data_IF_111320721303
#
_entry.id   IF_111320721303
#
_cell.length_a   1.000
_cell.length_b   1.000
_cell.length_c   1.000
_cell.angle_alpha   90.00
_cell.angle_beta   90.00
_cell.angle_gamma   90.00
#
_symmetry.space_group_name_H-M   'P 1'
#
loop_
_entity.id
_entity.type
_entity.pdbx_description
1 polymer ?
#
# COMPACT_ATOMS: atom_id res chain seq x y z
N UNK A 1 24.60 -32.74 -6.55
CA UNK A 1 23.40 -32.87 -5.87
C UNK A 1 23.77 -31.98 -5.16
N UNK A 2 23.16 -30.11 -4.92
CA UNK A 2 23.31 -29.35 -3.84
C UNK A 2 21.93 -30.06 -3.49
N UNK A 3 21.86 -30.58 -2.09
CA UNK A 3 20.85 -30.33 -0.94
C UNK A 3 20.57 -28.90 -0.76
N UNK A 4 19.21 -28.18 -1.63
CA UNK A 4 18.39 -27.14 -1.06
C UNK A 4 17.50 -27.93 0.09
N UNK A 5 18.24 -28.00 1.10
CA UNK A 5 17.05 -28.27 2.36
C UNK A 5 16.84 -27.30 2.49
N UNK A 6 14.97 -26.83 1.90
CA UNK A 6 14.35 -25.97 2.11
C UNK A 6 14.35 -25.92 4.01
N UNK A 7 14.90 -24.30 3.86
CA UNK A 7 15.30 -23.98 5.20
C UNK A 7 13.51 -24.29 6.27
N UNK A 8 13.62 -24.72 7.01
CA UNK A 8 12.60 -25.62 7.70
C UNK A 8 11.36 -24.36 7.90
N UNK A 9 10.12 -24.34 7.77
CA UNK A 9 9.47 -23.15 8.11
C UNK A 9 9.28 -22.84 9.70
N UNK A 10 9.70 -21.78 9.41
CA UNK A 10 9.43 -21.30 11.41
C UNK A 10 8.27 -21.55 11.72
N UNK A 11 8.51 -21.97 13.40
CA UNK A 11 7.49 -22.05 14.14
C UNK A 11 7.10 -20.87 14.45
N UNK A 12 5.41 -20.79 14.97
CA UNK A 12 5.22 -19.33 15.91
C UNK A 12 6.06 -19.13 17.01
N UNK A 13 6.19 -20.35 17.78
CA UNK A 13 7.40 -19.90 18.86
C UNK A 13 8.69 -19.32 18.56
N UNK A 14 9.74 -20.27 17.53
CA UNK A 14 10.81 -19.43 17.14
C UNK A 14 10.34 -17.83 16.32
N UNK A 15 9.60 -17.51 15.81
CA UNK A 15 9.20 -16.10 15.50
C UNK A 15 9.02 -15.34 16.66
N UNK A 16 8.09 -15.16 17.27
CA UNK A 16 7.85 -14.68 18.74
C UNK A 16 9.30 -14.92 19.52
N UNK A 17 10.32 -15.54 19.75
CA UNK A 17 11.58 -15.76 20.34
C UNK A 17 12.56 -14.75 19.66
N UNK A 18 12.23 -14.85 18.35
CA UNK A 18 13.67 -13.69 17.48
C UNK A 18 13.01 -12.88 17.25
N UNK A 19 11.75 -12.34 17.17
CA UNK A 19 11.42 -11.12 16.96
C UNK A 19 11.79 -9.87 18.62
N UNK A 20 12.11 -10.75 19.86
CA UNK A 20 11.99 -10.23 21.30
C UNK A 20 13.12 -10.25 21.62
N UNK A 21 14.38 -11.10 21.10
CA UNK A 21 15.77 -11.01 21.58
C UNK A 21 16.26 -9.78 21.15
N UNK A 22 17.29 -9.41 21.53
CA UNK A 22 17.99 -8.25 20.98
C UNK A 22 19.35 -8.43 20.24
N UNK A 23 20.03 -9.99 20.45
CA UNK A 23 21.21 -10.51 20.11
C UNK A 23 21.70 -10.12 18.21
N UNK A 24 20.27 -10.67 17.53
CA UNK A 24 20.37 -10.87 16.09
C UNK A 24 19.23 -9.55 15.35
N UNK A 25 19.73 -8.66 15.07
CA UNK A 25 19.33 -7.94 14.20
C UNK A 25 18.11 -8.70 12.69
N UNK A 26 18.94 -9.45 12.23
CA UNK A 26 18.41 -10.30 11.36
C UNK A 26 17.40 -11.43 11.56
N UNK A 27 17.60 -12.24 12.60
CA UNK A 27 16.59 -12.77 13.00
C UNK A 27 15.73 -11.89 13.53
N UNK A 28 15.82 -11.22 13.97
CA UNK A 28 14.51 -9.94 14.39
C UNK A 28 13.67 -9.62 13.00
N UNK A 29 14.35 -9.07 12.01
CA UNK A 29 13.69 -8.50 10.70
C UNK A 29 13.18 -9.61 10.28
N UNK A 30 14.00 -10.78 9.85
CA UNK A 30 13.04 -11.65 9.39
C UNK A 30 11.76 -12.61 10.13
N UNK A 31 12.10 -12.45 11.28
CA UNK A 31 10.72 -12.68 12.28
C UNK A 31 9.71 -12.02 12.09
N UNK A 32 9.66 -10.44 11.85
CA UNK A 32 8.55 -9.76 11.32
C UNK A 32 7.76 -9.80 9.82
N UNK A 33 8.99 -9.74 9.17
CA UNK A 33 8.68 -9.95 7.87
C UNK A 33 7.96 -11.78 7.76
N UNK A 34 8.37 -12.38 8.75
CA UNK A 34 7.85 -13.94 8.39
C UNK A 34 6.63 -14.03 8.95
N UNK A 35 6.06 -13.36 10.17
CA UNK A 35 4.85 -13.00 10.62
C UNK A 35 3.60 -12.64 9.52
N UNK A 36 4.15 -11.53 8.82
CA UNK A 36 3.39 -10.92 7.92
C UNK A 36 3.14 -11.47 6.49
N UNK A 37 4.30 -11.76 6.35
CA UNK A 37 4.28 -13.04 4.98
C UNK A 37 2.91 -14.42 4.92
N UNK A 38 3.33 -15.05 6.23
CA UNK A 38 2.76 -16.43 6.37
C UNK A 38 1.19 -15.78 7.05
N UNK A 39 0.85 -14.28 7.28
CA UNK A 39 -0.27 -14.25 7.89
C UNK A 39 -0.99 -14.90 9.30
N UNK A 40 0.42 -14.72 10.22
CA UNK A 40 0.22 -15.27 11.74
C UNK A 40 -0.73 -14.35 12.54
N UNK A 41 -2.08 -14.48 12.52
CA UNK A 41 -2.85 -13.93 13.26
C UNK A 41 -3.25 -14.09 14.60
N UNK A 42 -1.87 -15.05 15.41
CA UNK A 42 -2.11 -15.05 16.53
C UNK A 42 -1.89 -14.06 17.51
N UNK A 43 -2.82 -13.77 18.85
CA UNK A 43 -2.96 -12.59 19.75
C UNK A 43 -1.22 -12.03 19.91
N UNK A 44 -0.39 -13.14 20.22
CA UNK A 44 1.17 -13.48 20.99
C UNK A 44 1.79 -12.49 19.78
N UNK A 45 1.77 -12.75 18.45
CA UNK A 45 2.77 -12.82 17.32
C UNK A 45 1.92 -11.11 17.31
N UNK A 46 0.69 -11.01 17.38
CA UNK A 46 0.69 -9.46 16.87
C UNK A 46 0.99 -8.43 17.87
N UNK A 47 0.52 -8.97 19.33
CA UNK A 47 1.57 -8.04 20.38
C UNK A 47 2.91 -7.70 20.53
N UNK A 48 4.26 -9.22 19.73
CA UNK A 48 5.32 -9.17 19.44
C UNK A 48 5.74 -7.84 18.30
N UNK A 49 4.72 -7.88 17.81
CA UNK A 49 4.88 -6.63 16.13
C UNK A 49 4.55 -5.42 16.77
N UNK A 50 3.53 -5.43 17.55
CA UNK A 50 3.19 -4.05 18.10
C UNK A 50 4.42 -3.21 19.04
N UNK A 51 5.08 -4.28 19.97
CA UNK A 51 6.18 -3.89 20.67
C UNK A 51 7.59 -3.72 19.82
N UNK A 52 7.75 -3.85 18.38
CA UNK A 52 8.46 -4.09 17.57
C UNK A 52 8.53 -2.84 17.14
N UNK A 53 6.99 -1.95 16.79
CA UNK A 53 7.23 -0.84 16.11
C UNK A 53 8.23 -0.13 16.98
N UNK A 54 8.34 0.15 18.35
CA UNK A 54 8.77 0.88 19.48
C UNK A 54 10.26 0.66 19.52
N UNK A 55 11.24 -0.39 18.82
CA UNK A 55 12.21 -0.77 18.62
C UNK A 55 13.46 -0.04 18.77
N UNK A 56 14.21 0.91 19.26
CA UNK A 56 15.21 1.82 19.59
C UNK A 56 16.95 0.39 18.74
N UNK A 57 16.69 -0.16 18.98
CA UNK A 57 17.72 -1.48 18.75
C UNK A 57 18.43 -2.08 17.93
N UNK A 58 17.49 -2.03 16.80
CA UNK A 58 18.02 -2.58 15.36
C UNK A 58 17.85 -0.83 14.64
N UNK A 59 19.12 -0.70 14.28
CA UNK A 59 19.37 0.53 13.29
C UNK A 59 20.12 0.34 12.27
N UNK A 60 20.08 0.88 10.79
CA UNK A 60 20.82 1.08 10.04
C UNK A 60 21.57 1.66 9.61
N UNK A 61 22.75 1.95 8.67
CA UNK A 61 23.81 3.04 8.57
C UNK A 61 22.97 4.36 8.42
N UNK A 62 22.18 4.23 7.53
CA UNK A 62 21.52 5.56 7.12
C UNK A 62 20.52 6.58 8.21
N UNK A 63 20.41 5.63 9.13
CA UNK A 63 19.81 6.56 10.67
C UNK A 63 18.52 5.88 10.90
N UNK A 64 18.18 4.37 9.84
CA UNK A 64 16.70 4.28 10.10
C UNK A 64 16.44 3.13 11.43
N UNK A 65 15.50 2.40 10.75
CA UNK A 65 14.92 1.25 11.94
C UNK A 65 14.02 0.16 11.34
N UNK A 66 15.23 -0.52 11.06
CA UNK A 66 14.61 -1.82 10.03
C UNK A 66 13.58 -2.85 10.43
N UNK A 67 13.24 -3.16 11.81
CA UNK A 67 12.60 -3.71 12.71
C UNK A 67 11.33 -2.86 12.24
N UNK A 68 11.13 -1.66 12.81
CA UNK A 68 9.92 -0.65 12.88
C UNK A 68 9.21 -0.62 11.41
N UNK A 69 9.89 -0.81 10.08
CA UNK A 69 9.42 -0.97 9.01
C UNK A 69 8.99 -2.21 8.88
N UNK A 70 9.42 -3.25 9.04
CA UNK A 70 8.92 -4.71 9.01
C UNK A 70 7.70 -4.65 10.09
N UNK A 71 8.06 -4.23 10.72
CA UNK A 71 6.70 -4.49 11.88
C UNK A 71 5.91 -4.22 11.35
N UNK A 72 5.68 -2.91 11.03
CA UNK A 72 4.45 -1.88 10.27
C UNK A 72 3.63 -2.77 9.37
N UNK A 73 4.83 -3.33 8.00
CA UNK A 73 4.44 -3.80 7.18
C UNK A 73 3.83 -4.93 7.06
N UNK A 74 4.27 -5.74 8.47
CA UNK A 74 3.71 -6.78 8.80
C UNK A 74 2.11 -6.67 9.31
N UNK A 75 1.95 -5.58 10.11
CA UNK A 75 0.64 -5.37 10.91
C UNK A 75 -0.28 -5.14 9.95
N UNK A 76 -0.11 -4.46 8.80
CA UNK A 76 -0.90 -3.59 7.55
C UNK A 76 -1.55 -5.18 7.13
N UNK A 77 -0.37 -6.53 6.74
CA UNK A 77 -0.83 -7.23 6.32
C UNK A 77 -1.58 -8.41 7.02
N UNK A 78 -1.65 -8.44 8.58
CA UNK A 78 -2.48 -8.73 9.51
C UNK A 78 -4.09 -8.19 9.38
N UNK A 79 -4.13 -7.28 9.46
CA UNK A 79 -4.95 -6.04 9.02
C UNK A 79 -5.92 -6.30 10.49
N UNK A 80 -4.87 -6.16 11.51
CA UNK A 80 -5.87 -6.10 12.68
C UNK A 80 -6.24 -5.09 13.49
N UNK A 81 -7.23 -4.66 13.58
CA UNK A 81 -7.40 -3.31 14.41
C UNK A 81 -6.69 -2.61 15.83
N UNK A 82 -5.96 -3.68 16.38
CA UNK A 82 -5.83 -2.57 17.29
C UNK A 82 -4.24 -2.53 16.93
N UNK A 83 -3.73 -2.60 15.75
CA UNK A 83 -2.64 -1.37 14.89
C UNK A 83 -2.88 -0.38 14.88
N UNK A 84 -3.83 0.32 14.88
CA UNK A 84 -4.23 1.34 14.30
C UNK A 84 -3.59 2.62 15.06
N UNK A 85 -3.71 2.73 15.94
CA UNK A 85 -3.23 3.87 16.76
C UNK A 85 -1.76 3.55 16.93
N UNK A 86 -1.46 2.54 17.33
CA UNK A 86 0.46 2.25 17.27
C UNK A 86 0.68 2.73 15.70
N UNK A 87 -0.12 2.64 14.51
CA UNK A 87 0.85 2.90 13.37
C UNK A 87 0.52 4.26 12.94
N UNK A 88 -0.70 4.81 13.02
CA UNK A 88 -0.77 6.70 13.84
C UNK A 88 -0.02 7.05 14.04
N UNK A 89 0.51 6.61 15.08
CA UNK A 89 2.51 6.98 16.22
C UNK A 89 3.58 6.68 15.17
N UNK A 90 3.34 5.88 14.14
CA UNK A 90 4.55 5.61 13.34
C UNK A 90 4.62 6.98 12.41
N UNK A 91 3.53 7.47 12.18
CA UNK A 91 3.39 8.61 10.83
C UNK A 91 4.33 10.05 11.43
N UNK A 92 4.30 10.01 13.06
CA UNK A 92 5.48 10.65 13.33
C UNK A 92 7.08 10.05 13.51
N UNK A 93 7.31 9.21 13.08
CA UNK A 93 8.62 8.77 13.24
C UNK A 93 10.00 9.68 12.28
N UNK A 94 10.98 9.72 12.82
CA UNK A 94 12.40 10.32 12.00
C UNK A 94 12.46 9.37 10.91
N UNK A 95 12.09 8.31 10.81
CA UNK A 95 12.66 7.38 9.80
C UNK A 95 11.66 7.61 8.42
N UNK A 96 11.68 8.31 7.40
CA UNK A 96 11.27 8.08 6.47
C UNK A 96 10.23 6.73 5.78
N UNK A 97 10.97 5.55 5.83
CA UNK A 97 10.36 4.24 5.73
C UNK A 97 9.49 3.86 6.73
N UNK A 98 9.26 4.14 8.12
CA UNK A 98 8.69 3.62 8.85
C UNK A 98 7.57 4.37 8.54
N UNK A 99 7.36 5.80 8.25
CA UNK A 99 6.49 6.64 8.13
C UNK A 99 5.57 6.03 6.92
N UNK A 100 6.09 5.95 5.61
CA UNK A 100 5.90 4.96 4.43
C UNK A 100 4.92 3.78 5.26
N UNK A 101 5.32 2.72 5.43
CA UNK A 101 5.16 1.58 5.90
C UNK A 101 3.58 2.05 6.72
N UNK A 102 3.76 2.68 7.86
CA UNK A 102 2.82 3.24 8.32
C UNK A 102 1.52 3.48 7.54
N UNK A 103 1.98 4.45 6.63
CA UNK A 103 0.56 4.89 5.77
C UNK A 103 0.15 4.03 4.87
N UNK A 104 0.97 2.98 4.34
CA UNK A 104 0.32 1.81 3.33
C UNK A 104 -0.33 0.95 4.36
N UNK A 105 0.20 0.69 5.02
CA UNK A 105 -0.78 -0.31 6.39
C UNK A 105 -2.06 0.30 6.83
N UNK A 106 -1.99 1.54 7.53
CA UNK A 106 -3.27 2.32 7.80
C UNK A 106 -4.46 2.30 6.07
N UNK A 107 -3.73 2.31 5.48
CA UNK A 107 -4.38 2.11 3.56
C UNK A 107 -5.02 1.17 4.08
N UNK A 108 -4.40 -0.31 4.15
CA UNK A 108 -4.97 -1.47 4.05
C UNK A 108 -6.54 -1.60 5.18
N UNK A 109 -5.76 -0.57 6.23
CA UNK A 109 -6.61 -1.42 7.60
C UNK A 109 -7.97 -0.61 7.46
N UNK A 110 -7.94 0.49 6.97
CA UNK A 110 -9.16 1.03 6.54
C UNK A 110 -10.02 2.14 7.44
N UNK A 111 -8.91 2.18 8.19
CA UNK A 111 -9.73 2.86 9.68
C UNK A 111 -9.42 4.42 9.57
N UNK A 112 -10.45 5.09 9.10
CA UNK A 112 -11.02 6.57 9.82
C UNK A 112 -10.19 7.37 10.62
N UNK A 113 -9.86 6.84 11.81
CA UNK A 113 -9.24 7.50 13.16
C UNK A 113 -8.21 8.22 12.21
N UNK A 114 -7.27 7.48 11.15
CA UNK A 114 -6.11 7.89 10.82
C UNK A 114 -5.65 8.80 9.65
N UNK A 115 -6.81 9.72 9.45
CA UNK A 115 -7.42 10.43 8.32
C UNK A 115 -6.46 11.85 9.13
N UNK A 116 -6.73 12.39 10.06
CA UNK A 116 -6.03 13.43 10.34
C UNK A 116 -4.41 13.40 10.47
N UNK A 117 -3.80 12.42 10.94
CA UNK A 117 -2.51 12.15 11.44
C UNK A 117 -2.06 11.76 9.86
N UNK A 118 -2.38 11.29 8.82
CA UNK A 118 -1.91 11.54 7.29
C UNK A 118 -2.09 12.64 6.64
N UNK A 119 -3.04 13.59 7.03
CA UNK A 119 -3.22 14.55 6.12
C UNK A 119 -1.95 15.86 6.88
N UNK A 120 -1.31 15.61 7.92
CA UNK A 120 -0.70 16.45 8.42
C UNK A 120 0.46 16.46 7.85
N UNK A 121 1.19 15.09 7.46
CA UNK A 121 2.30 14.77 6.26
C UNK A 121 2.07 15.15 5.02
N UNK A 122 0.81 16.04 4.42
CA UNK A 122 0.84 17.34 3.47
C UNK A 122 0.71 18.62 3.55
N UNK A 123 1.30 19.25 4.99
CA UNK A 123 1.60 20.41 5.75
C UNK A 123 2.33 20.75 4.47
N UNK A 124 2.10 22.31 3.88
CA UNK A 124 2.99 23.22 3.34
C UNK A 124 3.03 22.61 1.70
N UNK A 125 1.88 21.45 1.46
CA UNK A 125 1.28 20.96 -0.05
C UNK A 125 2.13 20.66 -0.82
N UNK A 126 2.16 20.94 -2.07
CA UNK A 126 3.17 20.82 -3.02
C UNK A 126 4.03 21.12 -3.22
N UNK A 127 4.25 22.65 -2.57
CA UNK A 127 5.39 23.58 -2.02
C UNK A 127 6.65 22.78 -1.38
N UNK A 128 6.62 21.81 -0.53
CA UNK A 128 7.15 20.85 0.64
C UNK A 128 6.92 19.77 -0.16
N UNK A 129 6.71 19.67 -0.82
CA UNK A 129 6.60 17.97 -1.28
C UNK A 129 8.09 17.66 -2.46
N UNK A 130 9.31 18.16 -1.78
CA UNK A 130 10.54 17.77 -2.52
C UNK A 130 11.06 17.12 -2.21
N UNK A 131 12.32 16.82 -2.88
CA UNK A 131 13.21 15.61 -2.32
C UNK A 131 14.25 15.51 -1.30
N UNK A 132 14.58 14.63 0.05
CA UNK A 132 15.45 15.15 1.00
C UNK A 132 16.25 14.96 0.63
N UNK A 133 17.33 16.41 1.15
CA UNK A 133 18.60 16.12 1.00
C UNK A 133 19.33 14.82 1.12
N UNK A 134 20.49 14.48 -0.37
CA UNK A 134 21.06 13.48 0.19
C UNK A 134 20.59 12.04 -0.30
N UNK A 135 19.16 12.31 -0.24
CA UNK A 135 17.93 11.01 -0.14
C UNK A 135 17.57 10.28 -1.29
N UNK A 136 16.80 9.38 -1.43
CA UNK A 136 16.83 8.52 -2.78
C UNK A 136 14.53 8.59 -2.74
N UNK A 137 14.37 9.32 -1.77
CA UNK A 137 13.00 9.83 -1.51
C UNK A 137 12.75 11.12 -1.54
N UNK A 138 11.67 11.64 -1.31
CA UNK A 138 10.86 13.16 -0.72
C UNK A 138 11.02 12.89 0.62
N UNK A 139 10.78 14.39 1.26
CA UNK A 139 10.48 14.80 2.52
C UNK A 139 9.64 13.82 3.54
N UNK A 140 8.10 13.21 2.64
CA UNK A 140 7.67 12.68 2.89
C UNK A 140 6.63 11.96 2.19
N UNK A 141 5.95 10.37 2.53
CA UNK A 141 5.50 9.45 1.76
C UNK A 141 4.66 10.00 1.04
N UNK A 142 4.66 10.97 0.06
CA UNK A 142 3.20 11.19 -0.23
C UNK A 142 2.42 10.39 -1.04
N UNK A 143 2.99 9.47 -2.05
CA UNK A 143 2.50 8.78 -2.56
C UNK A 143 1.49 7.81 -1.47
N UNK A 144 2.22 7.13 -0.68
CA UNK A 144 1.37 6.41 0.38
C UNK A 144 0.29 7.00 1.32
N UNK A 145 0.31 8.36 1.43
CA UNK A 145 -0.39 9.29 2.35
C UNK A 145 -2.04 9.41 1.53
N UNK A 146 -1.29 9.80 -0.07
CA UNK A 146 -2.22 9.91 -0.60
C UNK A 146 -3.23 9.18 -0.91
N UNK A 147 -2.61 8.29 -1.22
CA UNK A 147 -3.36 6.93 -1.60
C UNK A 147 -4.52 6.80 -0.45
N UNK A 148 -3.52 6.23 0.88
CA UNK A 148 -4.13 5.99 2.09
C UNK A 148 -5.55 7.38 2.14
N UNK A 149 -5.60 8.55 2.14
CA UNK A 149 -6.40 9.61 1.96
C UNK A 149 -7.63 9.26 1.09
N UNK A 150 -7.72 9.24 0.16
CA UNK A 150 -8.67 8.52 -0.68
C UNK A 150 -9.14 7.18 -0.23
N UNK A 151 -8.37 6.32 -0.49
CA UNK A 151 -9.21 4.78 0.16
C UNK A 151 -9.67 4.70 1.28
N UNK A 152 -9.31 5.90 2.50
CA UNK A 152 -10.34 5.93 3.90
C UNK A 152 -11.38 7.24 3.35
N UNK A 153 -11.53 7.71 2.35
CA UNK A 153 -12.88 8.28 1.84
C UNK A 153 -12.50 10.18 2.59
N UNK A 154 -11.47 10.39 2.86
CA UNK A 154 -11.25 11.44 3.59
C UNK A 154 -11.41 12.67 2.35
N UNK A 155 -12.77 13.04 1.87
CA UNK A 155 -13.21 13.51 0.80
C UNK A 155 -13.09 15.28 1.51
N UNK A 156 -12.98 15.68 2.84
CA UNK A 156 -12.69 16.86 3.00
C UNK A 156 -11.11 17.41 2.81
N UNK A 157 -10.53 16.40 2.00
CA UNK A 157 -8.86 16.83 1.65
C UNK A 157 -9.00 16.77 0.22
N UNK A 158 -9.74 17.07 -0.45
CA UNK A 158 -9.82 17.20 -2.23
C UNK A 158 -9.22 18.31 -2.24
N UNK A 159 -9.11 19.49 -2.06
CA UNK A 159 -9.00 20.74 -2.41
C UNK A 159 -7.12 21.16 -1.97
N UNK A 160 -6.67 20.29 -1.18
CA UNK A 160 -5.61 20.14 -0.48
C UNK A 160 -4.59 19.12 -1.43
N UNK A 161 -4.75 17.94 -1.46
CA UNK A 161 -4.42 17.18 -2.91
C UNK A 161 -4.42 17.67 -4.34
N UNK A 162 -5.84 18.54 -4.78
CA UNK A 162 -5.53 18.51 -5.92
C UNK A 162 -4.36 18.66 -6.69
N UNK A 163 -3.50 19.58 -6.01
CA UNK A 163 -2.39 20.45 -6.52
C UNK A 163 -1.55 19.88 -6.61
N UNK A 164 -1.36 18.38 -6.04
CA UNK A 164 0.05 17.33 -6.44
C UNK A 164 -0.66 16.69 -7.92
N UNK A 165 -1.30 17.08 -8.51
CA UNK A 165 -1.53 16.37 -9.90
C UNK A 165 -0.49 17.34 -10.95
N UNK A 166 0.08 18.21 -10.98
CA UNK A 166 1.10 19.08 -11.35
C UNK A 166 2.28 18.83 -10.66
N UNK A 167 2.46 17.78 -9.85
CA UNK A 167 3.87 17.22 -8.94
C UNK A 167 4.79 16.61 -10.08
N UNK A 168 6.08 16.97 -10.31
CA UNK A 168 7.49 16.61 -11.27
C UNK A 168 7.15 14.77 -11.01
N UNK A 169 7.02 14.07 -10.08
CA UNK A 169 6.63 12.86 -9.65
C UNK A 169 5.46 11.85 -10.58
N UNK A 170 5.51 11.16 -11.56
CA UNK A 170 4.24 10.48 -12.16
C UNK A 170 3.62 9.69 -11.23
N UNK A 171 4.49 9.41 -9.99
CA UNK A 171 3.85 8.20 -8.89
C UNK A 171 2.95 9.31 -7.86
N UNK A 172 3.24 10.11 -7.60
CA UNK A 172 2.32 11.65 -7.01
C UNK A 172 1.36 11.67 -7.55
N UNK A 173 1.37 12.03 -9.05
CA UNK A 173 0.17 12.56 -9.97
C UNK A 173 -0.67 11.18 -9.69
N UNK A 174 0.09 10.30 -10.01
CA UNK A 174 -0.84 8.91 -10.14
C UNK A 174 -1.75 8.71 -8.56
N UNK A 175 -1.32 8.73 -8.07
CA UNK A 175 -1.25 8.54 -6.31
C UNK A 175 -2.95 9.84 -6.38
N UNK A 176 -2.77 10.73 -6.58
CA UNK A 176 -3.46 11.85 -6.90
C UNK A 176 -4.44 11.50 -7.63
N UNK A 177 -4.31 11.19 -8.58
CA UNK A 177 -5.54 10.68 -9.59
C UNK A 177 -6.50 9.67 -8.86
N UNK A 178 -5.99 8.48 -8.41
CA UNK A 178 -6.79 7.62 -7.59
C UNK A 178 -7.56 8.45 -6.56
N UNK A 179 -6.54 9.20 -5.83
CA UNK A 179 -7.48 9.61 -4.56
C UNK A 179 -8.80 10.32 -4.98
N UNK A 180 -8.29 11.56 -5.97
CA UNK A 180 -9.39 12.47 -5.83
C UNK A 180 -10.74 11.15 -6.41
N UNK A 181 -10.17 10.32 -7.85
CA UNK A 181 -11.60 9.93 -8.14
C UNK A 181 -12.44 9.23 -7.12
N UNK A 182 -11.51 8.57 -6.43
CA UNK A 182 -12.30 7.77 -4.97
C UNK A 182 -13.00 8.54 -4.07
N UNK A 183 -12.72 10.08 -4.15
CA UNK A 183 -12.96 11.09 -2.85
C UNK A 183 -14.63 11.75 -3.77
N UNK A 184 -14.29 11.85 -5.48
CA UNK A 184 -15.22 12.89 -6.34
C UNK A 184 -16.34 11.93 -7.50
N UNK A 185 -15.48 10.84 -7.50
CA UNK A 185 -16.32 9.99 -8.92
C UNK A 185 -15.91 10.50 -10.20
N UNK A 186 -15.13 11.70 -10.01
CA UNK A 186 -15.12 12.35 -11.31
C UNK A 186 -14.30 11.54 -12.62
N UNK A 187 -15.17 10.71 -13.58
CA UNK A 187 -14.49 9.82 -14.15
C UNK A 187 -13.03 10.40 -15.00
N UNK A 188 -12.65 11.87 -14.76
CA UNK A 188 -12.01 12.22 -15.71
C UNK A 188 -10.56 11.95 -14.88
N UNK A 189 -10.50 11.85 -13.89
CA UNK A 189 -9.59 11.16 -13.15
C UNK A 189 -9.15 9.83 -13.48
N UNK A 190 -9.66 8.65 -13.67
CA UNK A 190 -9.44 7.43 -13.93
C UNK A 190 -9.45 7.50 -15.61
N UNK A 191 -9.87 8.40 -16.41
CA UNK A 191 -9.44 8.46 -17.52
C UNK A 191 -8.00 8.82 -17.92
N UNK A 192 -7.48 9.54 -17.01
CA UNK A 192 -6.16 9.85 -17.09
C UNK A 192 -5.44 8.36 -16.79
N UNK A 193 -5.26 7.70 -15.39
CA UNK A 193 -5.01 6.64 -15.16
C UNK A 193 -5.39 5.49 -16.34
N UNK A 194 -6.00 5.48 -17.20
CA UNK A 194 -6.77 4.81 -18.20
C UNK A 194 -5.53 5.09 -19.30
N UNK A 195 -4.98 6.23 -19.43
CA UNK A 195 -4.01 6.63 -20.76
C UNK A 195 -3.04 6.40 -20.20
N UNK A 196 -2.38 6.08 -18.96
CA UNK A 196 -1.15 5.85 -18.73
C UNK A 196 -0.89 4.39 -18.75
N UNK A 197 -1.70 3.53 -18.66
CA UNK A 197 -1.60 2.49 -19.36
C UNK A 197 -0.73 2.45 -20.72
N UNK A 198 -0.99 3.28 -21.46
CA UNK A 198 -0.24 3.18 -22.88
C UNK A 198 1.46 4.16 -22.84
N UNK A 199 1.83 4.00 -21.61
CA UNK A 199 2.88 5.36 -21.38
C UNK A 199 4.15 4.18 -21.66
N UNK A 200 5.52 3.84 -21.89
CA UNK A 200 6.23 3.43 -22.41
C UNK A 200 7.13 2.90 -21.03
N UNK A 201 6.51 4.06 -19.79
CA UNK A 201 7.54 3.20 -18.65
C UNK A 201 6.74 2.14 -18.19
N UNK A 202 7.44 0.44 -17.93
CA UNK A 202 6.42 -0.63 -17.10
C UNK A 202 5.92 -0.49 -15.82
N UNK A 203 7.24 0.44 -15.39
CA UNK A 203 7.15 0.68 -13.72
C UNK A 203 5.33 1.49 -13.62
N UNK A 204 5.46 2.70 -14.50
CA UNK A 204 4.24 3.23 -14.39
C UNK A 204 2.71 2.63 -14.74
N UNK A 205 2.64 1.78 -15.56
CA UNK A 205 1.82 1.41 -16.47
C UNK A 205 1.19 0.05 -15.13
N UNK A 206 2.22 -0.64 -14.30
CA UNK A 206 2.22 -1.53 -13.18
C UNK A 206 1.47 -0.26 -12.04
N UNK A 207 1.79 0.97 -12.11
CA UNK A 207 1.17 1.63 -11.00
C UNK A 207 -0.35 2.04 -11.18
N UNK A 208 -0.61 1.91 -12.72
CA UNK A 208 -2.04 2.72 -13.26
C UNK A 208 -2.64 1.33 -13.07
N UNK A 209 -2.63 0.10 -13.33
CA UNK A 209 -3.20 -1.13 -12.88
C UNK A 209 -3.78 -1.49 -12.03
N UNK A 210 -3.03 -0.99 -10.65
CA UNK A 210 -3.16 -1.53 -9.87
C UNK A 210 -3.99 0.00 -9.19
N UNK A 211 -3.92 0.73 -9.41
CA UNK A 211 -4.79 2.20 -9.39
C UNK A 211 -5.99 1.83 -9.96
N UNK A 212 -6.27 1.46 -10.57
CA UNK A 212 -7.35 1.55 -12.08
C UNK A 212 -8.66 0.39 -11.01
N UNK A 213 -7.20 -0.83 -10.46
CA UNK A 213 -8.11 -2.01 -9.68
C UNK A 213 -8.78 -1.69 -8.46
N UNK A 214 -7.63 -0.79 -7.63
CA UNK A 214 -8.33 -0.20 -6.58
C UNK A 214 -9.52 0.68 -6.30
N UNK A 215 -10.06 1.49 -7.48
CA UNK A 215 -10.55 2.66 -7.83
C UNK A 215 -12.20 1.76 -8.73
N UNK A 216 -11.60 0.68 -8.92
CA UNK A 216 -13.12 0.05 -9.47
C UNK A 216 -13.40 0.84 -10.59
N UNK A 217 -12.60 0.85 -11.75
CA UNK A 217 -13.55 2.08 -12.62
C UNK A 217 -13.26 0.68 -14.16
N UNK A 218 -14.68 0.38 -13.71
CA UNK A 218 -15.20 -0.62 -15.40
C UNK A 218 -14.72 -0.50 -16.49
N UNK A 219 -14.81 0.88 -16.80
CA UNK A 219 -14.52 1.60 -18.53
C UNK A 219 -13.06 0.83 -18.77
N UNK A 220 -12.22 1.05 -17.65
CA UNK A 220 -10.82 0.40 -18.03
C UNK A 220 -10.68 -1.27 -18.18
N UNK A 221 -11.16 -1.77 -18.04
CA UNK A 221 -11.07 -3.58 -18.02
C UNK A 221 -10.73 -3.86 -19.62
N UNK A 222 -10.75 -4.14 -20.82
CA UNK A 222 -10.30 -3.96 -22.09
C UNK A 222 -8.84 -3.29 -22.24
N UNK A 223 -8.71 -2.40 -21.09
CA UNK A 223 -7.54 -1.30 -21.53
C UNK A 223 -6.25 -2.40 -20.59
N UNK A 224 -6.86 -2.53 -19.45
CA UNK A 224 -6.00 -3.49 -18.92
C UNK A 224 -5.68 -4.79 -19.25
N UNK A 225 -6.49 -5.25 -19.59
CA UNK A 225 -6.47 -6.56 -20.37
C UNK A 225 -5.51 -6.62 -21.28
N UNK A 226 -5.47 -5.83 -22.17
CA UNK A 226 -4.92 -5.12 -23.21
C UNK A 226 -3.18 -4.31 -23.22
N UNK A 227 -3.20 -4.00 -22.08
CA UNK A 227 -1.54 -3.27 -22.17
C UNK A 227 -0.51 -4.27 -21.31
N UNK A 228 0.38 -3.49 -22.01
CA UNK A 228 2.20 -4.40 -22.00
C UNK A 228 3.13 -4.09 -20.63
N UNK A 229 2.39 -5.69 -20.04
CA UNK A 229 2.43 -5.54 -18.11
C UNK A 229 2.10 -7.39 -17.47
N UNK A 230 2.60 -7.66 -16.76
CA UNK A 230 2.96 -8.66 -16.45
C UNK A 230 0.80 -9.44 -16.14
N UNK A 231 0.31 -10.57 -16.70
CA UNK A 231 -0.90 -11.00 -16.36
C UNK A 231 -1.29 -11.03 -14.97
N UNK A 232 -0.98 -11.49 -14.19
CA UNK A 232 -0.80 -11.54 -12.38
C UNK A 232 -1.51 -10.17 -12.04
N UNK A 233 -0.46 -8.80 -12.38
CA UNK A 233 -0.94 -7.53 -12.66
C UNK A 233 -2.07 -7.79 -12.88
N UNK A 234 -2.51 -7.70 -14.04
CA UNK A 234 -3.77 -6.76 -14.91
C UNK A 234 -5.22 -7.82 -14.23
N UNK A 235 -4.44 -9.57 -13.40
CA UNK A 235 -5.60 -10.39 -12.63
C UNK A 235 -6.14 -9.36 -11.45
N UNK A 236 -4.88 -8.65 -10.96
CA UNK A 236 -5.32 -8.12 -9.94
C UNK A 236 -6.21 -6.93 -10.07
N UNK A 237 -5.99 -6.25 -11.39
CA UNK A 237 -6.32 -4.84 -11.51
C UNK A 237 -8.09 -5.31 -12.11
N UNK A 238 -8.41 -6.52 -12.92
CA UNK A 238 -9.87 -7.06 -12.68
C UNK A 238 -10.35 -7.64 -11.90
N UNK A 239 -9.82 -7.97 -10.81
CA UNK A 239 -10.14 -8.95 -9.72
C UNK A 239 -10.91 -7.36 -8.86
N UNK A 240 -10.40 -6.57 -8.37
CA UNK A 240 -10.60 -5.12 -8.15
C UNK A 240 -11.95 -4.40 -8.51
N UNK A 241 -11.72 -4.13 -9.67
CA UNK A 241 -12.93 -3.76 -10.71
C UNK A 241 -14.32 -4.80 -10.55
N UNK A 242 -14.35 -6.22 -10.70
CA UNK A 242 -15.24 -7.12 -10.95
C UNK A 242 -14.73 -7.15 -9.15
N UNK A 243 -14.51 -7.04 -7.82
CA UNK A 243 -15.05 -6.63 -6.25
C UNK A 243 -16.12 -5.84 -6.23
N UNK A 244 -15.46 -4.38 -6.56
CA UNK A 244 -16.15 -3.18 -6.31
C UNK A 244 -17.76 -3.03 -7.16
N UNK A 245 -17.87 -3.76 -8.81
CA UNK A 245 -18.81 -4.12 -9.25
C UNK A 245 -19.90 -5.07 -8.43
N UNK A 246 -19.69 -6.24 -8.24
CA UNK A 246 -20.47 -6.93 -7.16
C UNK A 246 -20.91 -6.82 -5.92
N UNK A 247 -20.35 -5.63 -5.17
CA UNK A 247 -20.57 -4.93 -4.11
C UNK A 247 -21.99 -3.89 -4.48
N UNK A 248 -21.86 -3.60 -5.52
CA UNK A 248 -23.02 -2.48 -5.79
C UNK A 248 -24.35 -3.12 -6.59
N UNK A 249 -24.30 -4.80 -6.77
CA UNK A 249 -25.58 -5.39 -7.36
C UNK A 249 -25.94 -6.22 -6.74
N UNK A 250 -26.80 -6.41 -6.63
CA UNK A 250 -27.64 -7.01 -5.35
C UNK A 250 -28.40 -8.68 -5.87
N UNK A 251 -28.29 -9.48 -7.10
CA UNK A 251 -28.76 -10.54 -7.22
C UNK A 251 -28.26 -11.20 -8.19
N UNK A 252 -27.96 -10.78 -9.31
CA UNK A 252 -27.30 -11.07 -10.86
C UNK A 252 -26.36 -10.41 -11.20
N UNK A 253 -25.24 -11.53 -11.83
CA UNK A 253 -24.12 -10.75 -12.90
C UNK A 253 -24.52 -10.39 -13.66
N UNK A 254 -24.47 -8.80 -13.72
CA UNK A 254 -24.54 -7.92 -14.71
C UNK A 254 -23.91 -8.21 -15.89
N UNK A 255 -23.89 -7.81 -17.27
CA UNK A 255 -23.07 -7.63 -18.61
C UNK A 255 -21.41 -7.53 -18.19
N UNK A 256 -21.42 -6.05 -17.33
CA UNK A 256 -20.38 -5.93 -17.28
C UNK A 256 -19.67 -6.54 -16.61
N UNK A 257 -19.55 -7.73 -15.26
CA UNK A 257 -19.12 -8.63 -14.49
C UNK A 257 -19.04 -9.83 -15.29
N UNK A 258 -19.81 -9.78 -16.38
CA UNK A 258 -19.74 -11.23 -17.02
C UNK A 258 -18.44 -10.93 -17.85
N UNK A 259 -18.52 -9.83 -18.48
CA UNK A 259 -17.08 -9.28 -19.62
C UNK A 259 -15.84 -8.90 -18.75
N UNK A 260 -16.13 -8.83 -17.56
CA UNK A 260 -14.57 -8.48 -16.61
C UNK A 260 -14.29 -10.02 -16.45
N UNK A 261 -14.76 -10.77 -15.65
CA UNK A 261 -14.79 -12.58 -15.97
C UNK A 261 -14.01 -13.22 -17.13
N UNK A 262 -14.57 -12.79 -18.44
CA UNK A 262 -14.25 -13.28 -19.62
C UNK A 262 -13.01 -12.39 -19.69
N UNK A 263 -12.79 -11.24 -19.44
CA UNK A 263 -11.38 -10.78 -19.54
C UNK A 263 -10.20 -11.13 -18.47
N UNK A 264 -10.67 -11.85 -17.30
CA UNK A 264 -10.03 -12.50 -16.74
C UNK A 264 -9.47 -14.30 -17.01
N UNK A 265 -10.08 -14.46 -17.45
CA UNK A 265 -10.32 -15.61 -17.80
C UNK A 265 -9.14 -16.17 -19.22
N UNK A 266 -9.18 -15.09 -20.19
CA UNK A 266 -8.09 -14.98 -21.61
C UNK A 266 -6.70 -14.89 -20.71
N UNK A 267 -6.53 -14.25 -19.69
CA UNK A 267 -4.96 -13.66 -19.28
C UNK A 267 -4.50 -15.30 -18.76
N UNK A 268 -5.69 -16.35 -17.70
CA UNK A 268 -4.66 -17.37 -17.50
C UNK A 268 -3.80 -18.63 -18.46
#
# INVERSE_FOLDING_TARGET
MSDWTMAEAWTLEQAIASIQQTEDASQRYYAAWWLGKFRVEDERAIAALLDALKDEVDRSPDGGYPLRRNAAKALGKLNNPAAVEPLIDCLSSDDYYVRESAAQSLEMLGDRRAIPALRLLLAGGIAAAVKAEGKPHLVQPYEAVIEALGTLGATEVVEEIQPFLEHDFEKIRYATLRALYQLTQDASYAQKLMEALKGDKLQLRRSALLDLGAIGYVPAGTAIANCFAENSLKLIALKGILESQLQRSSEQLDADSQQLMTLMDNLL
#
